data_IF_800791161220
#
_entry.id   IF_800791161220
#
_cell.length_a   1.000
_cell.length_b   1.000
_cell.length_c   1.000
_cell.angle_alpha   90.00
_cell.angle_beta   90.00
_cell.angle_gamma   90.00
#
_symmetry.space_group_name_H-M   'P 1'
#
loop_
_entity.id
_entity.type
_entity.pdbx_description
1 polymer ?
#
# COMPACT_ATOMS: atom_id res chain seq x y z
N UNK A 1 0.38 -29.52 13.37
CA UNK A 1 2.03 -29.91 13.55
C UNK A 1 1.61 -30.60 12.04
N UNK A 2 1.86 -30.25 10.98
CA UNK A 2 2.15 -31.33 9.54
C UNK A 2 3.33 -30.29 8.71
N UNK A 3 4.03 -29.40 9.08
CA UNK A 3 4.77 -28.14 8.23
C UNK A 3 5.99 -29.46 8.43
N UNK A 4 6.48 -30.24 9.37
CA UNK A 4 7.50 -31.24 9.31
C UNK A 4 7.58 -31.93 8.64
N UNK A 5 6.15 -32.37 7.76
CA UNK A 5 5.55 -34.02 6.88
C UNK A 5 5.72 -33.94 5.55
N UNK A 6 6.74 -32.62 4.92
CA UNK A 6 6.69 -32.15 3.65
C UNK A 6 7.75 -31.90 3.25
N UNK A 7 8.97 -32.53 3.50
CA UNK A 7 10.38 -31.56 3.50
C UNK A 7 10.45 -30.98 2.22
N UNK A 8 10.17 -30.98 1.00
CA UNK A 8 10.35 -30.10 0.37
C UNK A 8 9.42 -28.63 0.04
N UNK A 9 8.03 -28.56 0.68
CA UNK A 9 8.18 -27.31 1.06
C UNK A 9 8.62 -26.38 2.87
N UNK A 10 9.52 -27.24 3.39
CA UNK A 10 10.60 -27.10 4.31
C UNK A 10 11.41 -26.11 3.53
N UNK A 11 12.14 -26.85 2.53
CA UNK A 11 13.47 -26.52 1.95
C UNK A 11 12.85 -25.11 1.12
N UNK A 12 11.91 -25.03 0.62
CA UNK A 12 11.57 -23.92 -0.46
C UNK A 12 11.39 -22.92 0.84
N UNK A 13 10.84 -22.95 1.65
CA UNK A 13 10.43 -21.62 2.75
C UNK A 13 11.66 -21.17 4.01
N UNK A 14 12.75 -22.06 4.04
CA UNK A 14 14.46 -22.07 4.52
C UNK A 14 14.82 -21.12 3.40
N UNK A 15 14.62 -21.90 2.08
CA UNK A 15 15.54 -20.77 0.68
C UNK A 15 15.03 -19.12 0.48
N UNK A 16 13.28 -19.36 0.62
CA UNK A 16 13.31 -18.11 0.43
C UNK A 16 12.69 -17.13 1.38
N UNK A 17 13.39 -17.67 2.77
CA UNK A 17 13.25 -16.72 3.52
C UNK A 17 14.89 -16.51 4.22
N UNK A 18 15.86 -17.60 3.66
CA UNK A 18 16.81 -16.86 3.62
C UNK A 18 17.55 -15.98 2.57
N UNK A 19 16.85 -15.80 1.64
CA UNK A 19 17.22 -15.14 0.46
C UNK A 19 16.87 -14.04 0.40
N UNK A 20 15.46 -13.63 1.24
CA UNK A 20 14.57 -12.60 2.06
C UNK A 20 15.78 -11.96 3.10
N UNK A 21 16.40 -12.78 3.90
CA UNK A 21 16.97 -12.34 4.73
C UNK A 21 18.49 -11.66 4.41
N UNK A 22 19.26 -12.51 3.29
CA UNK A 22 20.29 -11.51 2.75
C UNK A 22 20.07 -10.24 2.24
N UNK A 23 19.12 -10.38 1.16
CA UNK A 23 18.64 -8.90 1.11
C UNK A 23 18.27 -7.89 1.93
N UNK A 24 17.71 -8.33 3.62
CA UNK A 24 17.29 -7.50 4.32
C UNK A 24 18.21 -6.62 5.29
N UNK A 25 19.55 -7.57 5.39
CA UNK A 25 20.61 -7.95 5.73
C UNK A 25 21.67 -6.54 4.95
N UNK A 26 21.20 -6.46 3.13
CA UNK A 26 22.08 -5.69 2.37
C UNK A 26 21.71 -4.33 2.34
N UNK A 27 20.36 -4.42 2.51
CA UNK A 27 19.65 -3.03 2.89
C UNK A 27 20.19 -2.07 4.35
N UNK A 28 20.15 -3.10 4.87
CA UNK A 28 20.34 -2.29 6.40
C UNK A 28 22.15 -1.79 6.34
N UNK A 29 22.98 -2.54 5.96
CA UNK A 29 24.34 -2.54 6.53
C UNK A 29 25.37 -2.15 5.23
N UNK A 30 24.93 -2.96 3.84
CA UNK A 30 25.42 -2.16 2.85
C UNK A 30 26.96 -2.82 2.72
N UNK A 31 26.95 -4.02 2.97
CA UNK A 31 28.54 -5.08 2.70
C UNK A 31 28.51 -5.43 1.24
N UNK A 32 29.79 -4.66 0.71
CA UNK A 32 30.23 -5.18 -1.01
C UNK A 32 29.61 -6.51 -1.65
N UNK A 33 30.30 -7.45 -0.67
CA UNK A 33 29.91 -8.79 -1.16
C UNK A 33 28.31 -9.27 -0.70
N UNK A 34 27.56 -8.76 0.16
CA UNK A 34 26.53 -8.87 -0.12
C UNK A 34 25.84 -8.51 -0.89
N UNK A 35 26.14 -7.06 -1.57
CA UNK A 35 25.58 -6.44 -2.56
C UNK A 35 25.12 -7.01 -3.60
N UNK A 36 26.29 -8.14 -4.07
CA UNK A 36 25.96 -8.43 -5.56
C UNK A 36 25.00 -9.69 -5.74
N UNK A 37 25.04 -10.20 -3.90
CA UNK A 37 24.40 -11.64 -3.98
C UNK A 37 22.65 -11.03 -3.66
N UNK A 38 22.30 -10.07 -3.16
CA UNK A 38 21.43 -9.51 -3.15
C UNK A 38 20.64 -8.83 -4.13
N UNK A 39 21.38 -8.35 -5.46
CA UNK A 39 21.19 -7.77 -6.46
C UNK A 39 21.09 -8.59 -7.07
N UNK A 40 21.60 -9.99 -7.32
CA UNK A 40 20.67 -11.25 -8.01
C UNK A 40 19.68 -11.35 -7.63
N UNK A 41 19.69 -11.56 -6.62
CA UNK A 41 18.25 -12.51 -5.71
C UNK A 41 17.15 -11.64 -5.85
N UNK A 42 16.96 -9.97 -6.08
CA UNK A 42 16.14 -9.16 -6.01
C UNK A 42 16.06 -9.42 -8.21
N UNK A 43 16.87 -9.17 -8.86
CA UNK A 43 16.68 -9.31 -10.35
C UNK A 43 15.85 -10.66 -10.56
N UNK A 44 15.79 -11.84 -9.79
CA UNK A 44 15.57 -13.09 -9.96
C UNK A 44 13.99 -12.59 -9.78
N UNK A 45 13.80 -12.00 -8.19
CA UNK A 45 12.44 -11.32 -7.80
C UNK A 45 11.93 -10.85 -8.48
N UNK A 46 12.28 -9.73 -9.50
CA UNK A 46 12.03 -9.39 -10.24
C UNK A 46 11.12 -9.74 -11.38
N UNK A 47 12.35 -10.94 -11.94
CA UNK A 47 11.55 -11.59 -13.28
C UNK A 47 10.47 -12.65 -12.73
N UNK A 48 10.71 -13.20 -11.62
CA UNK A 48 9.31 -14.10 -11.27
C UNK A 48 8.18 -13.08 -11.28
N UNK A 49 7.77 -11.93 -10.34
CA UNK A 49 7.04 -11.00 -10.32
C UNK A 49 6.41 -10.37 -11.35
N UNK A 50 7.05 -10.30 -12.35
CA UNK A 50 6.56 -9.68 -13.98
C UNK A 50 5.99 -11.10 -14.63
N UNK A 51 6.21 -12.41 -14.31
CA UNK A 51 5.66 -13.32 -14.83
C UNK A 51 4.34 -13.11 -13.87
N UNK A 52 4.42 -13.62 -12.60
CA UNK A 52 3.36 -13.39 -11.68
C UNK A 52 1.73 -12.76 -11.74
N UNK A 53 2.91 -11.60 -12.25
CA UNK A 53 1.61 -10.20 -12.56
C UNK A 53 1.06 -10.13 -13.66
N UNK A 54 1.61 -10.65 -14.81
CA UNK A 54 0.70 -11.02 -16.53
C UNK A 54 -0.04 -12.51 -16.36
N UNK A 55 0.37 -13.78 -14.99
CA UNK A 55 -0.67 -14.85 -15.27
C UNK A 55 -1.55 -13.99 -14.02
N UNK A 56 -1.29 -13.39 -13.03
CA UNK A 56 -2.43 -12.64 -12.31
C UNK A 56 -3.46 -11.70 -13.20
N UNK A 57 -2.66 -10.80 -13.94
CA UNK A 57 -3.51 -10.11 -15.13
C UNK A 57 -4.78 -10.80 -15.93
N UNK A 58 -4.08 -11.92 -16.24
CA UNK A 58 -4.76 -12.70 -17.38
C UNK A 58 -5.70 -13.53 -16.73
N UNK A 59 -5.73 -13.52 -15.27
CA UNK A 59 -6.77 -14.63 -14.75
C UNK A 59 -7.72 -13.53 -14.42
N UNK A 60 -7.67 -12.52 -13.70
CA UNK A 60 -8.60 -11.54 -13.77
C UNK A 60 -9.24 -11.11 -14.77
N UNK A 61 -8.84 -10.90 -15.71
CA UNK A 61 -9.09 -10.31 -16.98
C UNK A 61 -10.20 -11.76 -17.73
N UNK A 62 -9.62 -13.10 -17.80
CA UNK A 62 -10.54 -14.11 -18.15
C UNK A 62 -11.54 -14.57 -17.05
N UNK A 63 -11.61 -14.35 -15.86
CA UNK A 63 -12.91 -14.24 -14.96
C UNK A 63 -13.91 -13.30 -15.06
N UNK A 64 -13.33 -12.23 -15.30
CA UNK A 64 -14.53 -10.93 -15.94
C UNK A 64 -14.82 -10.74 -16.97
N UNK A 65 -14.16 -11.13 -18.43
CA UNK A 65 -14.20 -11.24 -19.45
C UNK A 65 -15.66 -12.27 -19.64
N UNK A 66 -15.36 -13.83 -18.95
CA UNK A 66 -16.35 -14.63 -18.91
C UNK A 66 -17.79 -14.22 -18.03
N UNK A 67 -17.31 -13.56 -17.26
CA UNK A 67 -18.36 -13.49 -16.58
C UNK A 67 -19.79 -12.27 -17.38
N UNK A 68 -19.12 -10.89 -17.98
CA UNK A 68 -19.00 -10.14 -18.52
C UNK A 68 -20.02 -10.63 -19.78
N UNK A 69 -19.67 -11.51 -20.71
CA UNK A 69 -19.56 -12.35 -21.77
C UNK A 69 -21.39 -13.25 -21.34
N UNK A 70 -21.29 -14.02 -20.48
CA UNK A 70 -22.23 -14.41 -20.04
C UNK A 70 -23.33 -13.86 -18.87
N UNK A 71 -23.58 -12.42 -19.11
CA UNK A 71 -24.28 -11.63 -18.37
C UNK A 71 -24.51 -11.91 -17.29
N UNK A 72 -23.81 -12.65 -16.09
CA UNK A 72 -23.75 -12.69 -14.66
C UNK A 72 -24.18 -11.69 -13.51
N UNK A 73 -24.61 -11.96 -12.55
CA UNK A 73 -25.44 -10.81 -11.51
C UNK A 73 -23.91 -9.89 -11.56
N UNK A 74 -24.18 -8.47 -11.10
CA UNK A 74 -22.78 -7.56 -11.05
C UNK A 74 -21.96 -7.69 -12.42
N UNK A 75 -22.69 -8.22 -13.64
CA UNK A 75 -21.84 -8.00 -14.80
C UNK A 75 -21.41 -6.36 -15.49
N UNK A 76 -21.74 -5.40 -15.00
CA UNK A 76 -21.48 -4.43 -14.88
C UNK A 76 -20.17 -3.51 -14.33
N UNK A 77 -20.29 -4.03 -12.82
CA UNK A 77 -18.82 -3.88 -12.54
C UNK A 77 -18.05 -4.28 -12.95
N UNK A 78 -18.17 -5.37 -13.50
CA UNK A 78 -16.61 -6.33 -14.25
C UNK A 78 -16.43 -5.61 -15.37
N UNK A 79 -17.48 -4.91 -16.27
CA UNK A 79 -17.02 -4.38 -17.57
C UNK A 79 -16.35 -3.15 -16.66
N UNK A 80 -16.52 -1.88 -16.01
CA UNK A 80 -16.17 -1.50 -15.59
C UNK A 80 -14.03 -1.40 -15.00
N UNK A 81 -14.37 -2.65 -14.31
CA UNK A 81 -13.20 -3.17 -14.14
C UNK A 81 -12.31 -3.55 -15.45
N UNK A 82 -12.39 -3.98 -16.74
CA UNK A 82 -12.08 -4.03 -17.39
C UNK A 82 -11.36 -3.26 -18.44
N UNK A 83 -12.43 -2.10 -18.19
CA UNK A 83 -12.31 -0.70 -19.12
C UNK A 83 -11.60 -0.02 -17.86
N UNK A 84 -11.79 0.25 -17.08
CA UNK A 84 -10.57 0.51 -16.40
C UNK A 84 -8.97 -0.02 -16.09
N UNK A 85 -9.00 -1.20 -16.19
CA UNK A 85 -7.56 -2.13 -16.24
C UNK A 85 -6.81 -2.15 -18.08
N UNK A 86 -7.94 -1.56 -18.98
CA UNK A 86 -7.34 -0.95 -20.35
C UNK A 86 -6.91 0.45 -20.13
N UNK A 87 -7.62 1.24 -19.60
CA UNK A 87 -7.10 2.35 -19.15
C UNK A 87 -5.84 2.65 -18.63
N UNK A 88 -5.76 1.72 -17.90
CA UNK A 88 -3.93 2.27 -17.27
C UNK A 88 -3.04 1.16 -17.79
N UNK A 89 -3.36 0.48 -18.69
CA UNK A 89 -2.57 -0.61 -19.15
C UNK A 89 -1.96 0.32 -20.65
N UNK A 90 -3.28 1.10 -21.43
CA UNK A 90 -2.90 2.05 -22.47
C UNK A 90 -2.41 3.45 -22.05
N UNK A 91 -2.56 4.13 -21.04
CA UNK A 91 -1.68 5.36 -20.51
C UNK A 91 -0.49 4.79 -20.15
N UNK A 92 -0.42 3.71 -19.28
CA UNK A 92 1.20 3.11 -19.07
C UNK A 92 1.88 3.05 -20.35
N UNK A 93 1.71 2.60 -21.31
CA UNK A 93 2.40 2.37 -22.26
C UNK A 93 2.13 2.79 -23.70
N UNK A 94 1.39 3.92 -23.75
CA UNK A 94 0.94 4.05 -25.59
C UNK A 94 0.22 5.38 -25.88
N UNK A 95 -0.28 5.97 -24.50
CA UNK A 95 -0.73 7.38 -24.03
C UNK A 95 -0.70 8.36 -22.96
N UNK A 96 0.88 8.31 -22.89
CA UNK A 96 1.09 9.56 -21.33
C UNK A 96 -0.23 10.48 -20.95
N UNK A 97 -0.82 10.34 -19.77
CA UNK A 97 -1.36 11.24 -19.40
C UNK A 97 -0.95 11.73 -18.42
N UNK A 98 -0.25 12.71 -18.42
CA UNK A 98 0.17 13.86 -17.39
C UNK A 98 -0.61 14.68 -17.50
N UNK A 99 -0.30 15.27 -15.96
CA UNK A 99 -1.06 16.45 -15.38
C UNK A 99 0.59 17.51 -15.08
N UNK A 100 -0.04 18.29 -15.79
CA UNK A 100 1.39 19.76 -15.63
C UNK A 100 1.46 20.58 -14.23
N UNK A 101 2.64 20.84 -14.19
CA UNK A 101 2.63 21.63 -12.71
C UNK A 101 1.32 22.66 -13.08
N UNK A 102 0.66 23.20 -13.96
CA UNK A 102 -0.02 24.37 -13.76
C UNK A 102 -1.66 23.75 -13.67
N UNK A 103 -1.93 22.03 -13.77
CA UNK A 103 -3.11 21.29 -13.35
C UNK A 103 -3.64 21.24 -14.65
N UNK A 104 -3.24 21.34 -15.68
CA UNK A 104 -3.64 21.02 -17.17
C UNK A 104 -3.64 19.11 -17.62
N UNK A 105 -4.57 18.84 -17.68
CA UNK A 105 -4.27 17.54 -18.52
C UNK A 105 -3.81 18.05 -19.92
N UNK A 106 -2.15 17.00 -20.16
CA UNK A 106 -1.64 16.62 -20.94
C UNK A 106 -1.78 15.39 -21.80
N UNK A 107 -2.25 15.46 -23.13
CA UNK A 107 -1.82 13.63 -23.24
C UNK A 107 -1.27 13.83 -24.23
N UNK A 108 0.10 12.92 -24.20
CA UNK A 108 1.40 12.52 -24.72
C UNK A 108 1.29 11.59 -25.65
N UNK A 109 1.18 11.14 -26.58
CA UNK A 109 1.15 9.81 -27.69
C UNK A 109 2.72 9.46 -27.53
N UNK A 110 3.07 8.46 -26.88
CA UNK A 110 4.49 8.12 -26.79
C UNK A 110 4.66 7.67 -27.99
N UNK A 111 5.06 8.31 -28.87
CA UNK A 111 5.06 7.92 -30.59
C UNK A 111 6.39 7.88 -30.47
N UNK A 112 7.32 7.15 -30.14
CA UNK A 112 8.88 5.99 -30.05
C UNK A 112 9.13 5.16 -29.50
N UNK A 113 8.45 4.11 -29.00
CA UNK A 113 8.57 3.14 -28.28
C UNK A 113 9.16 2.98 -26.88
N UNK A 114 9.53 4.52 -25.97
CA UNK A 114 10.25 4.82 -25.55
C UNK A 114 8.90 5.00 -24.15
N UNK A 115 8.93 3.35 -23.07
CA UNK A 115 8.26 2.56 -22.38
C UNK A 115 9.36 3.85 -21.07
N UNK A 116 7.85 4.76 -20.15
CA UNK A 116 8.70 4.88 -18.96
C UNK A 116 9.55 4.07 -18.57
N UNK A 117 10.37 4.52 -18.03
CA UNK A 117 12.12 3.57 -17.57
C UNK A 117 11.54 3.08 -15.58
N UNK A 118 10.50 3.87 -15.35
CA UNK A 118 10.23 4.05 -14.01
C UNK A 118 8.96 3.70 -14.01
N UNK A 119 8.13 3.23 -13.01
CA UNK A 119 6.77 3.12 -12.32
C UNK A 119 6.49 4.63 -11.60
N UNK A 120 7.36 5.71 -11.86
CA UNK A 120 7.35 7.14 -11.12
C UNK A 120 7.30 8.51 -12.20
N UNK A 121 7.50 8.09 -13.08
CA UNK A 121 7.70 8.68 -14.53
C UNK A 121 5.88 9.12 -14.97
N UNK A 122 5.15 10.46 -15.44
CA UNK A 122 4.43 10.25 -15.84
C UNK A 122 3.80 9.49 -16.87
N UNK A 123 3.07 8.62 -16.97
CA UNK A 123 1.58 8.76 -16.83
C UNK A 123 1.30 8.33 -15.66
N UNK A 124 2.23 6.99 -15.32
CA UNK A 124 1.63 6.07 -14.05
C UNK A 124 1.33 6.76 -13.12
N UNK A 125 2.43 7.76 -12.50
CA UNK A 125 2.45 8.71 -11.26
C UNK A 125 0.93 9.47 -11.25
N UNK A 126 0.87 9.91 -12.43
CA UNK A 126 -0.48 10.69 -12.51
C UNK A 126 -1.74 9.81 -12.28
N UNK A 127 -2.30 8.80 -12.67
CA UNK A 127 -3.29 7.95 -12.23
C UNK A 127 -3.14 7.47 -11.29
N UNK A 128 -2.01 7.25 -10.80
CA UNK A 128 -2.19 6.90 -8.71
C UNK A 128 -2.72 7.96 -7.98
N UNK A 129 -2.20 9.41 -8.53
CA UNK A 129 -2.30 10.41 -7.39
C UNK A 129 -3.63 10.72 -7.54
N UNK A 130 -3.98 10.33 -9.31
CA UNK A 130 -5.71 11.07 -9.43
C UNK A 130 -6.66 9.80 -8.59
N UNK A 131 -6.37 8.54 -8.37
CA UNK A 131 -7.29 7.85 -8.45
C UNK A 131 -6.96 7.04 -6.92
N UNK A 132 -5.69 6.74 -6.59
CA UNK A 132 -5.64 6.04 -5.17
C UNK A 132 -5.55 7.24 -4.09
N UNK A 133 -5.05 8.47 -4.34
CA UNK A 133 -5.16 9.70 -3.29
C UNK A 133 -6.37 9.93 -3.07
N UNK A 134 -7.25 10.40 -4.08
CA UNK A 134 -8.94 10.24 -3.01
C UNK A 134 -9.25 9.26 -2.75
N UNK A 135 -9.02 7.81 -3.54
CA UNK A 135 -9.80 6.88 -2.08
C UNK A 135 -9.00 6.67 -1.16
N UNK A 136 -7.86 6.86 -0.97
CA UNK A 136 -6.95 6.48 0.47
C UNK A 136 -7.51 8.03 1.39
N UNK A 137 -8.17 8.86 0.73
CA UNK A 137 -8.42 10.39 1.34
C UNK A 137 -10.04 9.97 2.40
N UNK A 138 -10.35 9.57 1.36
CA UNK A 138 -12.08 9.07 1.57
C UNK A 138 -11.85 7.95 2.19
N UNK A 139 -11.14 6.66 2.61
CA UNK A 139 -10.78 5.88 3.53
C UNK A 139 -10.55 6.76 4.87
N UNK A 140 -9.31 7.91 4.82
CA UNK A 140 -9.33 8.33 6.08
C UNK A 140 -9.96 9.25 6.97
N UNK A 141 -10.98 9.91 5.43
CA UNK A 141 -11.81 10.60 6.19
C UNK A 141 -13.19 9.30 6.83
N UNK A 142 -13.50 8.64 6.57
CA UNK A 142 -14.41 7.83 6.53
C UNK A 142 -13.77 7.50 8.62
N UNK A 143 -12.44 6.93 8.75
CA UNK A 143 -11.74 6.25 9.70
C UNK A 143 -11.61 7.77 11.03
N UNK A 144 -11.12 8.82 10.57
CA UNK A 144 -11.61 10.61 11.31
C UNK A 144 -12.99 10.44 11.73
N UNK A 145 -13.98 10.13 10.71
CA UNK A 145 -15.80 10.39 10.98
C UNK A 145 -15.88 9.12 11.71
N UNK A 146 -15.44 8.08 12.21
CA UNK A 146 -16.04 6.42 13.05
C UNK A 146 -15.07 7.15 14.30
N UNK A 147 -14.31 6.96 14.27
CA UNK A 147 -13.09 7.62 15.71
C UNK A 147 -13.90 9.12 16.41
N UNK A 148 -14.54 10.26 15.51
CA UNK A 148 -14.82 10.68 16.10
C UNK A 148 -15.98 10.43 16.80
N UNK A 149 -16.38 9.30 16.32
CA UNK A 149 -18.16 9.09 16.25
C UNK A 149 -17.43 7.89 17.80
N UNK A 150 -16.49 7.31 17.78
CA UNK A 150 -15.95 6.53 18.84
C UNK A 150 -16.05 6.95 20.52
N UNK A 151 -15.10 8.77 19.57
CA UNK A 151 -14.83 9.24 20.82
C UNK A 151 -16.29 10.04 21.37
N UNK A 152 -16.73 10.33 20.58
CA UNK A 152 -18.19 11.13 21.02
C UNK A 152 -19.41 10.18 22.28
N UNK A 153 -19.34 8.68 21.64
CA UNK A 153 -20.04 7.51 22.25
C UNK A 153 -18.90 7.57 23.16
N UNK A 154 -17.52 7.48 23.84
CA UNK A 154 -17.39 7.62 24.90
C UNK A 154 -17.17 8.71 25.96
N UNK A 155 -17.14 9.77 25.25
CA UNK A 155 -17.67 11.18 26.34
C UNK A 155 -19.12 11.00 26.88
N UNK A 156 -19.77 10.92 25.99
CA UNK A 156 -21.26 10.06 26.76
C UNK A 156 -21.63 9.10 27.81
N UNK A 157 -20.38 8.05 27.95
CA UNK A 157 -19.96 7.26 29.18
C UNK A 157 -19.44 7.97 30.11
N UNK A 158 -19.62 9.24 30.55
CA UNK A 158 -18.51 10.14 31.36
C UNK A 158 -18.01 9.54 32.14
N UNK A 159 -17.12 8.69 31.54
CA UNK A 159 -15.89 8.49 32.84
C UNK A 159 -14.71 9.04 32.67
N UNK A 160 -14.38 9.44 33.65
CA UNK A 160 -12.99 10.83 34.01
C UNK A 160 -11.81 10.13 32.82
N UNK A 161 -11.68 8.99 32.51
CA UNK A 161 -10.50 8.69 31.78
C UNK A 161 -10.82 9.25 30.23
N UNK A 162 -12.57 9.37 29.77
CA UNK A 162 -12.21 9.73 28.58
C UNK A 162 -12.54 11.18 28.46
N UNK A 163 -13.03 12.08 29.23
CA UNK A 163 -12.80 13.15 29.51
C UNK A 163 -11.54 13.76 29.34
N UNK A 164 -10.25 13.27 29.70
CA UNK A 164 -8.77 13.41 29.89
C UNK A 164 -8.17 13.18 29.18
N UNK A 165 -8.84 11.80 27.94
CA UNK A 165 -7.99 11.62 26.73
C UNK A 165 -8.55 12.76 25.72
N UNK A 166 -9.93 13.32 26.06
CA UNK A 166 -10.63 14.17 24.94
C UNK A 166 -10.06 15.48 25.38
N UNK A 167 -9.85 15.90 26.83
CA UNK A 167 -9.44 16.97 26.39
C UNK A 167 -8.03 17.36 26.01
N UNK A 168 -6.96 15.91 26.11
CA UNK A 168 -5.71 16.15 25.33
C UNK A 168 -5.79 16.30 24.05
N UNK A 169 -6.63 15.66 23.43
CA UNK A 169 -6.81 15.48 21.82
C UNK A 169 -7.31 16.71 21.15
N UNK A 170 -8.21 17.23 22.05
CA UNK A 170 -8.64 18.67 21.71
C UNK A 170 -7.21 19.74 21.80
N UNK A 171 -6.61 20.22 23.01
CA UNK A 171 -5.93 20.46 23.10
C UNK A 171 -4.43 20.54 22.01
N UNK A 172 -4.01 19.61 21.41
CA UNK A 172 -3.41 19.18 20.73
C UNK A 172 -3.94 19.68 19.46
N UNK A 173 -5.22 19.14 18.82
CA UNK A 173 -5.67 19.85 17.55
C UNK A 173 -5.93 21.22 17.35
N UNK A 174 -6.43 21.72 18.66
CA UNK A 174 -6.24 23.65 18.46
C UNK A 174 -4.92 23.74 18.31
N UNK A 175 -4.11 23.29 18.55
CA UNK A 175 -2.59 24.04 18.49
C UNK A 175 -2.34 23.64 16.75
N UNK A 176 -3.01 22.45 16.38
CA UNK A 176 -2.99 22.22 14.89
C UNK A 176 -3.16 22.86 14.10
N UNK A 177 -4.72 23.32 14.24
CA UNK A 177 -6.00 24.10 13.70
C UNK A 177 -5.38 25.50 13.62
N UNK A 178 -4.87 25.81 14.98
CA UNK A 178 -4.78 27.59 15.00
C UNK A 178 -2.98 27.91 14.69
N UNK A 179 -2.64 28.57 13.40
CA UNK A 179 -1.51 29.17 12.96
C UNK A 179 -0.50 30.03 14.05
N UNK A 180 -1.30 30.60 14.82
CA UNK A 180 -1.10 32.11 15.75
C UNK A 180 -1.09 31.24 17.08
N UNK A 181 -1.34 30.44 17.74
CA UNK A 181 -1.11 29.42 18.66
C UNK A 181 0.08 28.77 18.77
N UNK A 182 0.68 28.37 17.35
CA UNK A 182 1.98 27.51 17.40
C UNK A 182 3.25 28.26 17.28
N UNK A 183 2.75 29.45 17.07
CA UNK A 183 3.98 30.25 17.13
C UNK A 183 4.79 30.61 18.83
N UNK A 184 4.38 30.14 19.79
CA UNK A 184 4.07 30.35 20.81
C UNK A 184 5.77 29.80 20.87
N UNK A 185 6.91 29.87 21.50
CA UNK A 185 7.85 28.97 20.94
C UNK A 185 8.09 27.78 21.78
N UNK A 186 7.51 28.05 23.32
CA UNK A 186 7.46 26.47 24.11
C UNK A 186 6.52 25.58 23.62
N UNK A 187 5.58 26.36 23.57
CA UNK A 187 4.38 25.45 22.67
C UNK A 187 4.40 24.56 21.30
N UNK A 188 5.32 25.07 20.56
CA UNK A 188 6.21 24.95 19.00
C UNK A 188 7.08 23.70 19.17
N UNK A 189 7.83 23.87 20.46
CA UNK A 189 9.18 23.10 20.34
C UNK A 189 8.26 21.89 20.89
N UNK A 190 7.34 21.65 21.86
CA UNK A 190 7.09 20.71 22.40
C UNK A 190 5.73 19.89 21.31
N UNK A 191 5.53 20.38 20.98
CA UNK A 191 4.28 19.72 19.54
C UNK A 191 5.49 19.33 18.49
N UNK A 192 6.76 19.92 18.37
CA UNK A 192 7.50 19.36 17.28
C UNK A 192 8.08 17.97 18.04
N UNK A 193 8.38 18.21 19.65
CA UNK A 193 9.08 16.86 19.72
C UNK A 193 8.21 15.91 19.90
N UNK A 194 7.18 16.03 20.21
CA UNK A 194 5.77 14.87 19.94
C UNK A 194 5.83 14.49 18.77
N UNK A 195 5.81 15.21 17.80
CA UNK A 195 5.29 14.80 16.04
C UNK A 195 6.73 14.06 15.89
N UNK A 196 8.37 14.70 16.11
CA UNK A 196 9.26 13.81 15.64
C UNK A 196 9.78 12.62 16.04
N UNK A 197 9.46 12.50 17.47
CA UNK A 197 9.82 11.78 18.02
C UNK A 197 8.83 10.50 18.67
N UNK A 198 7.43 11.00 19.50
CA UNK A 198 6.40 9.94 19.45
C UNK A 198 5.58 9.38 18.34
N UNK A 199 4.83 10.83 17.76
CA UNK A 199 4.22 10.49 16.37
C UNK A 199 4.85 9.82 15.86
N UNK A 200 5.91 9.91 15.07
CA UNK A 200 7.27 9.14 14.01
C UNK A 200 7.56 7.84 14.59
N UNK A 201 7.99 7.51 15.78
CA UNK A 201 8.32 6.19 16.05
C UNK A 201 7.09 5.61 16.32
N UNK A 202 5.69 5.62 16.13
CA UNK A 202 4.65 5.16 16.67
C UNK A 202 4.04 4.91 15.26
N UNK A 203 4.25 6.13 14.20
CA UNK A 203 3.86 5.70 12.91
C UNK A 203 4.92 4.93 12.20
N UNK A 204 6.45 4.28 12.51
CA UNK A 204 6.78 3.46 12.05
C UNK A 204 7.15 2.17 12.31
N UNK A 205 6.38 1.64 14.14
CA UNK A 205 6.28 1.03 14.60
C UNK A 205 4.90 0.57 13.97
N UNK A 206 3.72 1.07 13.74
CA UNK A 206 2.71 0.63 12.64
C UNK A 206 3.43 0.12 11.94
N UNK A 207 3.66 0.75 10.65
CA UNK A 207 4.34 0.31 9.52
C UNK A 207 5.00 -1.32 9.48
N UNK A 208 6.08 -1.16 10.23
CA UNK A 208 6.84 -2.23 10.44
C UNK A 208 5.67 -3.78 11.04
N UNK A 209 5.14 -3.08 11.77
CA UNK A 209 3.76 -4.45 12.29
C UNK A 209 2.93 -4.84 11.27
N UNK A 210 2.54 -3.59 10.15
CA UNK A 210 2.08 -4.01 9.22
C UNK A 210 2.86 -4.81 8.20
N UNK A 211 3.97 -4.16 6.92
CA UNK A 211 4.74 -5.23 6.83
C UNK A 211 4.92 -7.03 6.96
N UNK A 212 5.06 -6.97 8.57
CA UNK A 212 5.26 -7.99 9.15
C UNK A 212 3.90 -9.03 8.97
N UNK A 213 3.00 -8.69 9.33
CA UNK A 213 1.15 -9.35 9.34
C UNK A 213 1.54 -9.40 7.70
N UNK A 214 1.71 -8.62 6.57
CA UNK A 214 1.57 -8.38 5.45
C UNK A 214 2.62 -10.21 4.86
N UNK A 215 3.83 -10.33 5.40
CA UNK A 215 4.61 -10.90 5.00
C UNK A 215 4.11 -12.53 5.81
N UNK A 216 3.37 -12.92 6.86
CA UNK A 216 3.21 -13.51 7.59
C UNK A 216 1.73 -14.36 6.90
N UNK A 217 0.80 -13.12 6.03
CA UNK A 217 0.08 -13.57 5.46
C UNK A 217 0.26 -14.41 3.92
N UNK A 218 1.42 -13.61 3.40
CA UNK A 218 1.78 -14.23 2.19
C UNK A 218 2.44 -15.20 2.30
N UNK A 219 3.44 -15.50 3.71
CA UNK A 219 3.46 -16.88 3.82
C UNK A 219 2.53 -17.76 3.93
N UNK A 220 1.46 -17.43 4.61
CA UNK A 220 0.91 -18.64 4.96
C UNK A 220 0.05 -19.18 3.42
N UNK A 221 -0.08 -18.08 2.66
CA UNK A 221 -1.18 -18.45 1.68
C UNK A 221 0.30 -19.24 0.83
N UNK A 222 1.36 -19.04 0.42
CA UNK A 222 2.20 -19.78 -0.16
C UNK A 222 2.27 -21.32 0.16
N UNK A 223 2.48 -21.64 1.54
CA UNK A 223 2.62 -23.22 2.30
C UNK A 223 1.07 -23.38 2.27
N UNK A 224 0.10 -22.43 1.71
CA UNK A 224 -1.40 -23.93 1.50
C UNK A 224 -2.20 -23.61 2.36
N UNK A 225 -1.71 -22.97 3.62
CA UNK A 225 -2.08 -22.83 4.57
C UNK A 225 -3.83 -22.16 4.81
N UNK A 226 -3.88 -21.43 4.40
CA UNK A 226 -4.86 -20.40 3.87
C UNK A 226 -5.17 -20.37 2.31
N UNK A 227 -5.98 -21.69 1.53
CA UNK A 227 -6.51 -21.58 0.73
C UNK A 227 -7.91 -21.58 0.44
N UNK A 228 -8.02 -19.77 -0.33
CA UNK A 228 -8.85 -19.19 -0.56
C UNK A 228 -9.99 -19.22 -1.61
N UNK A 229 -9.76 -20.82 -2.07
CA UNK A 229 -10.28 -20.96 -3.48
C UNK A 229 -11.42 -22.53 -3.32
N UNK A 230 -10.89 -23.11 -2.43
CA UNK A 230 -11.37 -24.88 -2.13
C UNK A 230 -12.64 -24.59 -1.08
N UNK A 231 -13.06 -23.20 -1.01
CA UNK A 231 -14.51 -23.34 -0.28
C UNK A 231 -15.57 -22.93 -1.47
N UNK A 232 -15.43 -23.35 -2.52
CA UNK A 232 -16.44 -23.06 -3.32
C UNK A 232 -16.84 -24.24 -4.71
#
# INVERSE_FOLDING_TARGET
MSFFRDPKRLIATIIAGVAGLIVLVDFAVSVPDIDQIALMLINWAALLAAFALVVGLLSISASHFNRVWQRQADWGYSLILLVSMLIVIISGTIAGVGLDEDGTWTWTVLGQGQFPPTLIDPPIQTLFTAIYQPLAASFLALLAFFSLSAALRALQRRTTDALVIIGVALVVLTIAAVPEVGELPVLRDSVQWIENFVVLAGARGLLIGVALGALVAGVRILLGFDQPYLDR
#
